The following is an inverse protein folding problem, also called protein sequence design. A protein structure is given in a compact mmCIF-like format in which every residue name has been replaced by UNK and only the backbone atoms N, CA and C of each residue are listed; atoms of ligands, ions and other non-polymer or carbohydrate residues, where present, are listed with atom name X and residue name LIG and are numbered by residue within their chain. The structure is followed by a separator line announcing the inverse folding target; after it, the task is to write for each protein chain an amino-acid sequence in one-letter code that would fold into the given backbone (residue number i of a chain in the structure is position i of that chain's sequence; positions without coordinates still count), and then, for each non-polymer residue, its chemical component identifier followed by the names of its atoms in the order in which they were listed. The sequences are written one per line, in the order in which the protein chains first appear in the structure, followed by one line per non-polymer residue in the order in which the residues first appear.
data_IF_313781708692
#
_entry.id   IF_313781708692
#
_cell.length_a   1.000
_cell.length_b   1.000
_cell.length_c   1.000
_cell.angle_alpha   90.00
_cell.angle_beta   90.00
_cell.angle_gamma   90.00
#
_symmetry.space_group_name_H-M   'P 1'
#
loop_
_entity.id
_entity.type
_entity.pdbx_description
1 polymer ?
#
# COMPACT_ATOMS: atom_id res chain seq x y z
N UNK A 1 15.37 -30.23 47.72
CA UNK A 1 14.46 -30.78 46.62
C UNK A 1 13.13 -30.24 46.17
N UNK A 2 12.31 -30.13 46.60
CA UNK A 2 10.81 -29.86 46.95
C UNK A 2 10.62 -28.19 46.19
N UNK A 3 11.54 -27.44 46.29
CA UNK A 3 11.42 -26.01 45.61
C UNK A 3 11.96 -25.68 44.03
N UNK A 4 13.00 -26.83 43.83
CA UNK A 4 13.57 -27.01 42.66
C UNK A 4 12.71 -27.45 41.27
N UNK A 5 11.71 -28.58 42.27
CA UNK A 5 10.49 -29.04 41.61
C UNK A 5 9.26 -28.39 41.25
N UNK A 6 9.30 -27.46 42.37
CA UNK A 6 7.64 -26.12 42.14
C UNK A 6 8.20 -25.04 41.34
N UNK A 7 9.49 -24.55 41.35
CA UNK A 7 10.21 -23.68 40.21
C UNK A 7 9.88 -24.26 38.97
N UNK A 8 10.46 -25.12 38.68
CA UNK A 8 10.24 -26.45 37.20
C UNK A 8 8.65 -26.35 36.62
N UNK A 9 8.12 -26.29 37.69
CA UNK A 9 6.71 -26.84 37.18
C UNK A 9 5.56 -25.13 37.17
N UNK A 10 6.14 -24.19 37.70
CA UNK A 10 5.65 -22.69 37.38
C UNK A 10 6.40 -21.93 35.99
N UNK A 11 7.76 -22.15 35.74
CA UNK A 11 8.06 -22.18 34.52
C UNK A 11 7.48 -22.65 33.33
N UNK A 12 7.28 -23.96 33.60
CA UNK A 12 6.19 -25.07 32.79
C UNK A 12 4.77 -24.65 31.95
N UNK A 13 4.11 -23.98 33.00
CA UNK A 13 2.70 -23.26 33.08
C UNK A 13 3.06 -21.85 32.33
N UNK A 14 3.90 -21.10 32.60
CA UNK A 14 4.64 -19.61 31.91
C UNK A 14 4.60 -19.58 30.68
N UNK A 15 5.44 -20.61 30.17
CA UNK A 15 5.83 -21.19 28.78
C UNK A 15 4.49 -21.90 27.93
N UNK A 16 4.06 -22.62 28.46
CA UNK A 16 2.41 -23.13 28.11
C UNK A 16 1.65 -22.00 27.74
N UNK A 17 1.55 -21.73 28.63
CA UNK A 17 0.53 -20.27 29.02
C UNK A 17 0.88 -18.86 27.37
N UNK A 18 2.42 -18.94 27.45
CA UNK A 18 2.65 -18.20 26.44
C UNK A 18 2.54 -19.13 24.84
N UNK A 19 3.13 -19.66 24.76
CA UNK A 19 2.52 -20.71 23.68
C UNK A 19 1.22 -21.05 23.24
N UNK A 20 0.12 -20.99 24.53
CA UNK A 20 -1.34 -21.13 23.60
C UNK A 20 -1.58 -19.75 23.69
N UNK A 21 -0.88 -18.72 24.00
CA UNK A 21 -1.35 -17.27 23.54
C UNK A 21 -0.77 -17.00 22.36
N UNK A 22 0.48 -17.41 21.67
CA UNK A 22 1.10 -17.68 20.31
C UNK A 22 0.33 -18.21 19.33
N UNK A 23 -0.54 -19.44 19.45
CA UNK A 23 -1.20 -20.39 18.99
C UNK A 23 -2.10 -19.53 18.43
N UNK A 24 -2.84 -19.24 19.47
CA UNK A 24 -4.39 -18.44 19.86
C UNK A 24 -4.34 -16.65 18.85
N UNK A 25 -2.71 -16.47 18.64
CA UNK A 25 -2.52 -15.34 17.81
C UNK A 25 -2.03 -15.62 16.34
N UNK A 26 -2.22 -16.97 16.13
CA UNK A 26 -1.52 -17.40 15.05
C UNK A 26 -3.39 -17.54 14.26
N UNK A 27 -4.15 -18.04 14.90
CA UNK A 27 -5.67 -18.16 14.69
C UNK A 27 -6.83 -16.72 14.15
N UNK A 28 -6.49 -16.67 12.90
CA UNK A 28 -7.16 -15.40 12.61
C UNK A 28 -6.61 -14.08 12.47
N UNK A 29 -5.04 -13.45 12.33
CA UNK A 29 -4.74 -12.70 11.30
C UNK A 29 -5.04 -13.12 9.86
N UNK A 30 -6.29 -13.14 9.35
CA UNK A 30 -6.79 -13.31 8.21
C UNK A 30 -6.38 -11.84 7.71
N UNK A 31 -4.83 -11.77 7.33
CA UNK A 31 -5.28 -11.59 5.47
C UNK A 31 -5.94 -10.91 4.96
N UNK A 32 -7.23 -9.86 5.15
CA UNK A 32 -8.36 -9.48 4.30
C UNK A 32 -7.40 -9.33 2.74
N UNK A 33 -7.31 -9.97 2.25
CA UNK A 33 -7.41 -10.37 0.36
C UNK A 33 -7.51 -8.66 -0.60
N UNK A 34 -6.30 -8.19 -0.19
CA UNK A 34 -6.33 -7.02 -0.80
C UNK A 34 -5.82 -5.97 -0.17
N UNK A 35 -5.23 -6.11 1.07
CA UNK A 35 -4.71 -5.43 2.30
C UNK A 35 -3.22 -5.24 2.76
N UNK A 36 -2.92 -4.55 3.04
CA UNK A 36 -1.39 -4.85 3.35
C UNK A 36 -1.38 -3.93 5.35
N UNK A 37 -0.39 -4.74 6.38
CA UNK A 37 -0.41 -3.38 7.51
C UNK A 37 0.62 -2.05 6.88
N UNK A 38 0.22 -1.02 7.26
CA UNK A 38 0.79 0.17 6.86
C UNK A 38 2.08 -0.02 6.60
N UNK A 39 2.94 -0.30 8.10
CA UNK A 39 4.55 -0.11 8.30
C UNK A 39 4.50 -1.08 7.27
N UNK A 40 4.32 -2.11 6.78
CA UNK A 40 5.17 -3.06 5.97
C UNK A 40 4.27 -2.94 3.58
N UNK A 41 3.21 -1.59 4.19
CA UNK A 41 3.31 -1.13 2.88
C UNK A 41 4.07 -0.13 2.68
N UNK A 42 4.71 0.69 4.04
CA UNK A 42 5.69 1.79 3.30
C UNK A 42 7.19 1.13 3.63
N UNK A 43 7.16 -0.32 4.02
CA UNK A 43 8.27 -0.94 3.95
C UNK A 43 8.79 -1.48 2.26
N UNK A 44 7.67 -1.85 1.75
CA UNK A 44 7.81 -2.30 0.78
C UNK A 44 7.98 -1.40 -0.36
N UNK A 45 7.31 0.08 -0.31
CA UNK A 45 7.74 1.11 -1.28
C UNK A 45 9.22 1.80 -1.13
N UNK A 46 9.82 1.27 0.35
CA UNK A 46 11.28 1.27 -0.11
C UNK A 46 12.18 0.21 -0.32
N UNK A 47 12.22 -1.01 0.05
CA UNK A 47 12.39 -2.10 -0.76
C UNK A 47 12.03 -2.13 -2.15
N UNK A 48 10.94 -2.03 -3.01
CA UNK A 48 11.16 -2.23 -4.53
C UNK A 48 11.21 -1.08 -4.81
N UNK A 49 11.84 0.35 -4.48
CA UNK A 49 12.03 1.03 -4.90
C UNK A 49 13.70 1.61 -4.93
N UNK A 50 14.74 0.45 -3.88
CA UNK A 50 15.92 0.40 -3.27
C UNK A 50 15.85 1.86 -2.86
N UNK A 51 15.29 1.82 -1.89
CA UNK A 51 15.43 3.49 -1.08
C UNK A 51 15.00 4.06 -1.67
N UNK A 52 14.87 4.71 -2.82
CA UNK A 52 14.44 6.06 -3.10
C UNK A 52 12.75 6.46 -3.16
N UNK A 53 12.13 5.35 -2.47
CA UNK A 53 10.79 5.88 -2.15
C UNK A 53 10.91 5.49 0.05
N UNK A 54 10.78 6.75 0.59
CA UNK A 54 10.80 6.49 1.94
C UNK A 54 9.43 7.72 2.56
N UNK A 55 8.36 6.45 3.00
CA UNK A 55 7.33 7.89 3.34
C UNK A 55 7.68 8.32 5.19
N UNK A 56 7.99 9.54 5.10
CA UNK A 56 7.87 10.10 6.57
C UNK A 56 6.94 10.68 7.32
N UNK A 57 6.05 10.72 6.77
CA UNK A 57 5.19 11.76 7.20
C UNK A 57 3.44 11.33 6.84
N UNK A 58 3.44 9.91 6.69
CA UNK A 58 1.60 9.08 6.67
C UNK A 58 0.96 10.17 7.73
N UNK A 59 -0.77 10.04 7.03
CA UNK A 59 -1.45 10.17 8.33
C UNK A 59 -2.54 9.55 8.31
N UNK A 60 -3.48 9.45 8.56
CA UNK A 60 -4.95 8.60 8.79
C UNK A 60 -5.99 9.38 9.11
N UNK A 61 -7.03 9.68 8.02
CA UNK A 61 -8.22 10.77 8.16
C UNK A 61 -8.79 9.39 8.33
N UNK A 62 -9.52 10.39 9.28
CA UNK A 62 -10.88 9.57 9.63
C UNK A 62 -12.42 10.81 8.74
N UNK A 63 -12.85 9.47 8.13
CA UNK A 63 -13.79 10.66 7.39
C UNK A 63 -15.22 10.34 7.77
N UNK A 64 -15.92 11.13 9.10
CA UNK A 64 -16.91 10.74 9.90
C UNK A 64 -18.22 10.21 8.50
N UNK A 65 -18.57 11.28 7.67
CA UNK A 65 -19.98 11.06 7.19
C UNK A 65 -19.52 10.01 6.55
N UNK A 66 -18.27 9.19 5.72
CA UNK A 66 -18.51 7.76 5.11
C UNK A 66 -18.37 6.69 5.98
N UNK A 67 -18.27 7.30 6.86
CA UNK A 67 -17.89 5.89 8.23
C UNK A 67 -16.48 5.20 7.45
N UNK A 68 -15.56 6.10 7.20
CA UNK A 68 -13.92 5.47 6.86
C UNK A 68 -12.73 5.74 7.59
N UNK A 69 -11.94 5.07 6.79
CA UNK A 69 -10.70 5.81 6.92
C UNK A 69 -9.85 5.76 5.70
N UNK A 70 -8.42 6.78 6.04
CA UNK A 70 -8.03 6.86 4.04
C UNK A 70 -6.58 7.17 4.75
N UNK A 71 -6.05 6.21 4.37
CA UNK A 71 -4.23 6.45 4.41
C UNK A 71 -4.24 7.65 3.74
N UNK A 72 -3.04 8.32 3.63
CA UNK A 72 -2.46 9.57 2.96
C UNK A 72 -0.82 9.18 3.14
N UNK A 73 -0.02 9.78 2.43
CA UNK A 73 1.10 9.81 2.24
C UNK A 73 2.12 11.29 1.32
N UNK A 74 2.84 11.76 1.73
CA UNK A 74 3.33 12.47 0.14
C UNK A 74 4.88 11.80 0.05
N UNK A 75 4.77 11.47 -1.13
CA UNK A 75 6.39 12.04 -1.70
C UNK A 75 6.54 12.64 -3.12
N UNK A 76 7.45 13.45 -2.56
CA UNK A 76 8.01 14.29 -3.74
C UNK A 76 7.25 15.14 -4.74
N UNK A 77 5.77 15.54 -3.88
CA UNK A 77 4.75 16.39 -4.88
C UNK A 77 3.68 15.23 -5.19
N UNK A 78 3.63 13.62 -5.21
CA UNK A 78 2.93 12.66 -5.16
C UNK A 78 2.26 12.44 -4.24
N UNK A 79 1.11 12.36 -4.09
CA UNK A 79 0.25 12.33 -2.49
C UNK A 79 -0.62 10.94 -2.91
N UNK A 80 -0.40 10.25 -1.99
CA UNK A 80 -0.55 8.34 -2.34
C UNK A 80 -1.81 8.47 -0.96
N UNK A 81 -2.89 7.97 -1.94
CA UNK A 81 -4.01 7.80 -1.21
C UNK A 81 -4.65 6.57 -1.35
N UNK A 82 -5.04 5.94 -0.03
CA UNK A 82 -5.52 4.19 0.18
C UNK A 82 -6.61 3.93 1.25
N UNK A 83 -7.63 3.74 1.03
CA UNK A 83 -8.39 2.68 1.83
C UNK A 83 -7.70 2.38 3.32
N UNK A 84 -8.36 2.29 4.10
CA UNK A 84 -7.81 1.89 5.51
C UNK A 84 -9.08 0.76 5.86
N UNK A 85 -8.62 -0.42 5.97
CA UNK A 85 -9.15 -1.31 6.67
C UNK A 85 -9.84 -1.47 7.88
N UNK A 86 -9.67 -2.91 8.80
CA UNK A 86 -9.40 -2.80 9.88
C UNK A 86 -8.46 -1.99 10.70
N UNK A 87 -8.46 -1.88 12.11
CA UNK A 87 -6.79 -1.00 12.69
C UNK A 87 -5.70 -1.52 11.86
N UNK A 88 -4.49 -0.79 10.86
CA UNK A 88 -3.53 -0.38 10.40
C UNK A 88 -3.10 -1.08 9.33
N UNK A 89 -4.54 -1.48 8.80
CA UNK A 89 -4.44 -2.08 7.27
C UNK A 89 -4.79 -1.36 6.38
N UNK A 90 -3.90 -1.09 5.25
CA UNK A 90 -3.73 -0.05 3.69
C UNK A 90 -4.18 -1.30 2.81
N UNK A 91 -4.88 -0.86 1.77
CA UNK A 91 -5.55 -1.47 0.61
C UNK A 91 -4.57 -1.50 -0.52
N UNK A 92 -4.77 -2.38 -0.55
CA UNK A 92 -3.47 -2.60 -1.93
C UNK A 92 -3.84 -1.39 -3.70
N UNK A 93 -5.57 -1.25 -3.29
CA UNK A 93 -6.07 -0.67 -4.15
C UNK A 93 -5.42 1.07 -3.83
N UNK A 94 -4.45 2.05 -4.61
CA UNK A 94 -3.99 3.30 -4.18
C UNK A 94 -4.56 3.97 -5.27
N UNK A 95 -4.59 5.36 -4.82
CA UNK A 95 -5.08 6.20 -5.71
C UNK A 95 -3.64 7.24 -5.53
N UNK A 96 -3.34 7.83 -7.01
CA UNK A 96 -1.98 8.49 -6.41
C UNK A 96 -2.74 9.87 -7.25
N UNK A 97 -2.40 11.17 -6.53
CA UNK A 97 -2.47 12.43 -7.06
C UNK A 97 -1.29 13.32 -7.08
N UNK A 98 -1.33 14.06 -8.30
CA UNK A 98 -0.56 15.31 -8.23
C UNK A 98 -0.84 16.77 -8.68
N UNK A 99 -0.26 17.61 -8.84
CA UNK A 99 -0.48 18.82 -9.69
C UNK A 99 1.00 19.39 -10.73
N UNK A 100 1.70 18.62 -10.58
CA UNK A 100 2.83 18.35 -11.39
C UNK A 100 2.48 18.24 -13.11
N UNK A 101 3.50 18.58 -14.16
CA UNK A 101 3.19 18.38 -15.34
C UNK A 101 4.36 17.14 -15.36
N UNK A 102 3.37 15.90 -15.28
CA UNK A 102 4.44 14.75 -15.16
C UNK A 102 4.94 14.26 -16.60
N UNK A 103 4.10 14.08 -17.46
CA UNK A 103 4.23 14.06 -18.70
C UNK A 103 5.70 14.71 -19.46
N UNK A 104 5.55 16.07 -18.81
CA UNK A 104 6.23 17.22 -19.62
C UNK A 104 7.95 16.62 -19.03
N UNK A 105 7.61 16.69 -17.92
CA UNK A 105 9.19 16.80 -17.38
C UNK A 105 9.53 15.48 -17.16
N UNK A 106 11.11 15.06 -17.71
CA UNK A 106 11.84 13.92 -17.48
C UNK A 106 12.00 13.23 -16.32
N UNK A 107 12.32 13.84 -15.04
CA UNK A 107 12.58 13.52 -13.69
C UNK A 107 11.11 13.35 -13.08
N UNK A 108 9.75 14.14 -13.50
CA UNK A 108 8.80 13.73 -12.60
C UNK A 108 8.16 12.57 -13.18
N UNK A 109 8.65 12.26 -14.65
CA UNK A 109 7.86 11.14 -14.97
C UNK A 109 8.79 9.88 -15.01
N UNK A 110 10.11 10.17 -14.93
CA UNK A 110 11.16 8.67 -14.23
C UNK A 110 10.58 8.38 -12.74
N UNK A 111 10.19 9.45 -11.63
CA UNK A 111 9.62 9.68 -10.35
C UNK A 111 8.20 9.04 -10.52
N UNK A 112 7.21 9.10 -11.12
CA UNK A 112 6.09 8.37 -11.52
C UNK A 112 5.89 7.07 -11.55
N UNK A 113 7.06 6.84 -12.72
CA UNK A 113 6.95 5.72 -13.25
C UNK A 113 7.71 4.86 -12.13
N UNK A 114 8.69 4.87 -11.39
CA UNK A 114 8.98 4.50 -10.13
C UNK A 114 7.88 3.99 -9.02
N UNK A 115 7.29 4.97 -8.84
CA UNK A 115 6.34 4.97 -7.76
C UNK A 115 5.16 3.85 -8.47
N UNK A 116 4.68 4.42 -9.54
CA UNK A 116 3.52 3.27 -10.26
C UNK A 116 4.13 1.95 -10.06
N UNK A 117 5.20 1.26 -10.80
CA UNK A 117 6.03 0.07 -10.72
C UNK A 117 5.66 -0.53 -9.03
N UNK A 118 6.16 0.13 -8.12
CA UNK A 118 6.71 -0.59 -6.73
C UNK A 118 5.03 -0.26 -6.30
N UNK A 119 3.98 0.31 -6.53
CA UNK A 119 2.82 0.55 -6.11
C UNK A 119 1.70 -1.02 -6.71
N UNK A 120 2.30 -0.96 -8.12
CA UNK A 120 1.93 -2.17 -8.83
C UNK A 120 2.10 -3.24 -8.34
N UNK A 121 3.37 -3.87 -8.55
CA UNK A 121 4.03 -4.53 -7.49
C UNK A 121 3.40 -5.51 -6.05
N UNK A 122 3.33 -3.92 -5.38
CA UNK A 122 2.67 -4.37 -3.93
C UNK A 122 1.20 -4.80 -4.34
N UNK A 123 0.37 -4.35 -5.40
CA UNK A 123 -0.84 -4.80 -5.63
C UNK A 123 -0.98 -6.35 -6.37
N UNK A 124 0.08 -6.64 -6.89
CA UNK A 124 0.12 -8.25 -7.68
C UNK A 124 1.77 -8.07 -8.01
N UNK A 125 2.17 -8.84 -7.13
CA UNK A 125 3.61 -9.17 -6.51
C UNK A 125 4.48 -10.47 -7.90
N UNK A 126 2.91 -10.77 -8.67
CA UNK A 126 3.38 -12.17 -9.72
C UNK A 126 3.72 -11.43 -11.27
N UNK A 127 3.39 -10.05 -11.05
CA UNK A 127 3.84 -9.39 -12.45
C UNK A 127 4.89 -9.18 -12.65
N UNK A 128 5.59 -9.63 -13.91
CA UNK A 128 6.65 -9.42 -14.73
C UNK A 128 7.04 -7.61 -14.93
N UNK A 129 7.89 -7.41 -14.66
CA UNK A 129 8.80 -6.03 -15.09
C UNK A 129 7.78 -5.44 -16.60
N UNK A 130 8.26 -6.25 -17.12
CA UNK A 130 7.31 -5.91 -18.51
C UNK A 130 5.90 -6.26 -18.70
N UNK A 131 5.10 -6.45 -17.77
CA UNK A 131 3.82 -6.86 -17.38
C UNK A 131 3.65 -5.61 -16.94
N UNK A 132 4.27 -4.48 -16.09
CA UNK A 132 3.63 -3.64 -15.26
C UNK A 132 4.06 -2.31 -16.37
N UNK A 133 5.28 -2.53 -16.80
CA UNK A 133 5.50 -1.35 -18.02
C UNK A 133 4.56 -1.48 -18.97
N UNK A 134 3.85 -2.71 -19.68
CA UNK A 134 2.92 -2.55 -20.81
C UNK A 134 1.24 -1.57 -19.52
N UNK A 135 1.48 -2.18 -18.53
CA UNK A 135 0.04 -1.23 -17.81
C UNK A 135 -0.17 0.06 -17.46
N UNK A 136 1.45 0.63 -17.20
CA UNK A 136 1.86 1.86 -16.86
C UNK A 136 1.48 2.64 -18.27
N UNK A 137 2.11 2.33 -19.02
CA UNK A 137 1.86 3.08 -20.65
C UNK A 137 0.52 2.83 -20.97
N UNK A 138 0.01 1.86 -21.15
CA UNK A 138 -1.81 1.72 -21.77
C UNK A 138 -2.42 2.76 -20.33
N UNK A 139 -1.88 3.10 -18.80
CA UNK A 139 -2.34 4.04 -18.40
C UNK A 139 -2.49 5.69 -18.98
N UNK A 140 -1.09 5.19 -19.38
CA UNK A 140 -0.50 7.02 -20.29
C UNK A 140 -1.30 6.98 -21.62
N UNK A 141 -1.65 5.92 -21.81
CA UNK A 141 -2.33 6.04 -24.00
C UNK A 141 -3.41 6.37 -23.85
N UNK A 142 -4.28 5.44 -22.63
CA UNK A 142 -5.81 5.59 -22.89
C UNK A 142 -6.91 7.28 -21.70
N UNK A 143 -5.29 7.62 -21.43
CA UNK A 143 -6.39 8.67 -20.16
C UNK A 143 -7.80 9.00 -20.75
N UNK A 144 -8.36 8.50 -19.34
CA UNK A 144 -9.95 8.28 -19.04
C UNK A 144 -10.86 9.50 -19.10
N UNK A 145 -9.82 10.83 -18.55
CA UNK A 145 -10.55 12.29 -18.75
C UNK A 145 -11.42 12.62 -19.25
N UNK A 146 -13.29 12.70 -19.24
CA UNK A 146 -13.62 13.24 -20.74
C UNK A 146 -13.76 15.10 -20.52
N UNK A 147 -12.43 15.27 -19.79
CA UNK A 147 -12.53 16.88 -19.01
C UNK A 147 -11.37 17.30 -19.64
N UNK A 148 -10.89 18.21 -20.12
CA UNK A 148 -9.62 18.72 -21.03
C UNK A 148 -8.57 19.37 -19.72
N UNK A 149 -9.12 19.65 -18.24
CA UNK A 149 -8.19 20.29 -17.37
C UNK A 149 -7.49 18.97 -16.65
N UNK A 150 -8.06 17.96 -16.64
CA UNK A 150 -7.11 17.02 -15.44
C UNK A 150 -7.02 15.34 -16.55
N UNK A 151 -5.50 15.37 -16.54
CA UNK A 151 -5.36 13.80 -16.67
C UNK A 151 -5.91 12.82 -15.64
N UNK A 152 -6.33 11.97 -15.84
CA UNK A 152 -6.43 10.69 -15.33
C UNK A 152 -7.01 9.83 -15.53
N UNK A 153 -6.27 7.99 -14.84
CA UNK A 153 -6.66 6.60 -15.69
C UNK A 153 -6.89 6.22 -13.97
N UNK A 154 -7.66 4.99 -14.39
CA UNK A 154 -7.94 4.20 -13.33
C UNK A 154 -7.69 2.48 -14.17
N UNK A 155 -6.69 1.36 -13.35
CA UNK A 155 -6.21 0.70 -13.92
C UNK A 155 -6.66 -0.69 -12.87
N UNK A 156 -7.00 -1.74 -12.86
CA UNK A 156 -6.61 -3.16 -12.47
C UNK A 156 -5.58 -3.86 -12.72
N UNK A 157 -5.05 -4.43 -11.04
CA UNK A 157 -3.81 -5.01 -11.41
C UNK A 157 -3.94 -6.24 -11.40
N UNK A 158 -3.68 -6.86 -11.89
CA UNK A 158 -3.34 -8.86 -11.71
C UNK A 158 -4.29 -9.20 -11.97
N UNK A 159 -4.95 -10.59 -11.77
CA UNK A 159 -5.94 -11.66 -12.17
C UNK A 159 -7.10 -11.02 -11.39
N UNK A 160 -6.69 -10.24 -9.90
CA UNK A 160 -7.90 -10.31 -9.31
C UNK A 160 -8.42 -9.15 -8.78
N UNK A 161 -9.41 -8.95 -9.33
CA UNK A 161 -10.44 -7.28 -9.60
C UNK A 161 -10.39 -6.31 -8.31
N UNK A 162 -10.38 -7.12 -7.86
CA UNK A 162 -10.11 -6.57 -6.50
C UNK A 162 -9.22 -5.36 -5.86
N UNK A 163 -7.79 -5.47 -6.82
CA UNK A 163 -6.69 -4.25 -7.08
C UNK A 163 -6.56 -3.51 -7.67
N UNK A 164 -6.80 -1.95 -7.85
CA UNK A 164 -7.19 -0.93 -8.28
C UNK A 164 -6.04 -0.29 -8.23
N UNK A 165 -5.25 0.47 -9.48
CA UNK A 165 -4.61 1.24 -9.00
C UNK A 165 -4.99 3.03 -9.90
N UNK A 166 -5.50 4.31 -9.27
CA UNK A 166 -5.95 5.31 -9.57
C UNK A 166 -4.59 6.06 -10.03
N UNK A 167 -4.24 6.89 -11.11
CA UNK A 167 -3.66 7.87 -11.35
C UNK A 167 -4.35 9.05 -11.44
N UNK A 168 -4.33 10.27 -10.89
CA UNK A 168 -4.88 11.34 -11.40
C UNK A 168 -3.72 12.94 -11.32
N UNK A 169 -3.44 13.99 -12.26
CA UNK A 169 -3.09 14.99 -12.57
C UNK A 169 -3.99 15.97 -12.61
N UNK A 170 -4.11 16.71 -10.99
CA UNK A 170 -5.26 17.69 -11.45
C UNK A 170 -4.18 19.37 -11.92
N UNK A 171 -4.89 19.85 -12.51
CA UNK A 171 -4.14 21.00 -13.34
C UNK A 171 -4.81 22.27 -12.73
N UNK A 172 -4.17 22.71 -11.55
CA UNK A 172 -4.60 23.75 -10.86
C UNK A 172 -3.51 24.99 -12.30
N UNK A 173 -4.50 25.27 -12.89
CA UNK A 173 -4.21 26.60 -13.66
C UNK A 173 -3.68 27.97 -13.12
#
# INVERSE_FOLDING_TARGET
MKIKVLLASIIGLIIGLMLVWCLSAKDTITIEEGFTHQLDFENKLKEYSNGMIEIEDSKIEYREKENDRVYSANWNGFTIYSKMGKSDWVSNSVSVATNMRVFEDKTKYEQYHKLMECLIRIADTKLSIEEIDKLIAKGVDENESPNTYDFGYDRYVGKDKTNNISFTITDRK
#
